data_IF_355758425232
#
_entry.id   IF_355758425232
#
_cell.length_a   1.000
_cell.length_b   1.000
_cell.length_c   1.000
_cell.angle_alpha   90.00
_cell.angle_beta   90.00
_cell.angle_gamma   90.00
#
_symmetry.space_group_name_H-M   'P 1'
#
loop_
_entity.id
_entity.type
_entity.pdbx_description
1 polymer ?
#
# COMPACT_ATOMS: atom_id res chain seq x y z
N UNK A 1 1.47 -13.72 -23.77
CA UNK A 1 0.92 -13.69 -22.13
C UNK A 1 0.38 -12.59 -22.20
N UNK A 2 -1.29 -12.19 -21.83
CA UNK A 2 -1.68 -10.41 -21.89
C UNK A 2 -1.23 -10.01 -20.25
N UNK A 3 -0.16 -8.71 -20.11
CA UNK A 3 0.09 -8.59 -18.82
C UNK A 3 -0.03 -6.92 -18.62
N UNK A 4 -0.52 -6.42 -17.08
CA UNK A 4 -1.35 -5.68 -17.18
C UNK A 4 -0.23 -4.51 -16.67
N UNK A 5 0.01 -3.24 -16.96
CA UNK A 5 1.74 -2.48 -16.60
C UNK A 5 1.05 -0.73 -16.19
N UNK A 6 1.26 -0.15 -15.01
CA UNK A 6 0.91 1.07 -14.38
C UNK A 6 2.06 2.14 -15.44
N UNK A 7 2.51 1.62 -16.49
CA UNK A 7 3.27 3.14 -16.87
C UNK A 7 2.37 4.66 -17.21
N UNK A 8 3.11 5.40 -17.10
CA UNK A 8 3.40 6.53 -17.40
C UNK A 8 2.71 6.91 -19.18
N UNK A 9 1.97 7.54 -19.78
CA UNK A 9 1.43 7.55 -20.95
C UNK A 9 3.00 8.01 -22.04
N UNK A 10 4.49 7.91 -21.62
CA UNK A 10 5.09 7.43 -22.60
C UNK A 10 5.34 6.24 -23.28
N UNK A 11 5.72 6.12 -24.12
CA UNK A 11 6.53 5.32 -25.10
C UNK A 11 7.70 4.42 -24.33
N UNK A 12 8.49 5.70 -23.93
CA UNK A 12 9.86 5.04 -23.22
C UNK A 12 9.39 4.34 -22.09
N UNK A 13 8.17 4.24 -21.45
CA UNK A 13 8.27 3.44 -20.32
C UNK A 13 7.86 1.95 -20.42
N UNK A 14 7.38 1.19 -21.75
CA UNK A 14 6.97 0.40 -21.67
C UNK A 14 8.81 -0.27 -21.93
N UNK A 15 9.08 -0.89 -20.89
CA UNK A 15 10.43 -1.52 -21.16
C UNK A 15 11.22 -1.43 -20.24
N UNK A 16 11.75 -0.51 -19.16
CA UNK A 16 11.94 0.24 -17.99
C UNK A 16 11.22 -1.42 -16.86
N UNK A 17 12.23 -1.04 -15.79
CA UNK A 17 12.32 -1.68 -14.56
C UNK A 17 10.58 -0.97 -14.08
N UNK A 18 9.20 -1.01 -14.27
CA UNK A 18 7.95 -0.20 -13.93
C UNK A 18 8.27 -0.87 -12.88
N UNK A 19 7.46 -0.31 -11.58
CA UNK A 19 7.17 -0.49 -10.42
C UNK A 19 5.77 -1.26 -10.85
N UNK A 20 5.60 -2.59 -9.76
CA UNK A 20 4.17 -3.30 -10.23
C UNK A 20 2.89 -2.35 -9.84
N UNK A 21 2.86 -1.20 -9.68
CA UNK A 21 1.57 -0.35 -9.62
C UNK A 21 2.47 1.58 -9.51
N UNK A 22 1.62 2.23 -9.40
CA UNK A 22 1.73 3.59 -9.23
C UNK A 22 0.62 4.22 -8.76
N UNK A 23 0.83 5.36 -7.33
CA UNK A 23 0.18 6.48 -7.06
C UNK A 23 0.22 7.44 -7.62
N UNK A 24 -0.30 8.03 -8.61
CA UNK A 24 -0.42 8.76 -9.09
C UNK A 24 -1.58 10.40 -8.57
N UNK A 25 -2.13 9.70 -7.58
CA UNK A 25 -3.26 10.62 -7.35
C UNK A 25 -2.96 11.93 -6.40
N UNK A 26 -3.34 13.11 -6.87
CA UNK A 26 -3.18 14.29 -6.68
C UNK A 26 -1.76 14.78 -7.38
N UNK A 27 -1.02 13.97 -8.50
CA UNK A 27 0.18 14.40 -9.08
C UNK A 27 -0.13 14.68 -10.41
N UNK A 28 0.69 15.46 -10.92
CA UNK A 28 0.29 16.05 -12.40
C UNK A 28 1.41 15.91 -13.41
N UNK A 29 0.90 14.34 -13.36
CA UNK A 29 1.85 13.01 -14.12
C UNK A 29 0.89 12.41 -15.45
N UNK A 30 0.18 12.83 -15.95
CA UNK A 30 -1.10 12.31 -16.73
C UNK A 30 -1.28 13.75 -17.91
N UNK A 31 -2.01 12.69 -19.23
CA UNK A 31 -1.98 13.63 -20.19
C UNK A 31 -3.12 14.03 -20.17
N UNK A 32 -3.77 14.44 -21.93
CA UNK A 32 -5.23 15.28 -21.66
C UNK A 32 -6.13 14.08 -21.76
N UNK A 33 -5.44 13.17 -22.18
CA UNK A 33 -6.75 11.76 -21.70
C UNK A 33 -7.35 11.21 -20.76
N UNK A 34 -6.10 11.44 -19.48
CA UNK A 34 -6.24 10.89 -18.13
C UNK A 34 -6.88 12.08 -17.76
N UNK A 35 -6.65 13.35 -17.70
CA UNK A 35 -7.65 14.61 -17.39
C UNK A 35 -9.16 14.57 -17.95
N UNK A 36 -9.14 13.92 -18.94
CA UNK A 36 -10.66 13.83 -19.50
C UNK A 36 -11.28 12.82 -18.41
N UNK A 37 -10.59 11.31 -18.38
CA UNK A 37 -10.70 10.80 -17.99
C UNK A 37 -11.77 10.64 -16.40
N UNK A 38 -10.65 11.28 -15.67
CA UNK A 38 -10.75 11.56 -14.20
C UNK A 38 -11.92 12.88 -14.06
N UNK A 39 -11.92 13.76 -15.23
CA UNK A 39 -13.25 14.97 -15.12
C UNK A 39 -14.38 13.98 -15.23
N UNK A 40 -14.41 12.91 -16.21
CA UNK A 40 -15.72 12.22 -16.19
C UNK A 40 -16.41 11.26 -15.06
N UNK A 41 -15.39 11.16 -14.29
CA UNK A 41 -15.41 9.76 -13.22
C UNK A 41 -15.97 10.63 -11.77
N UNK A 42 -15.13 12.21 -11.86
CA UNK A 42 -15.50 13.28 -10.95
C UNK A 42 -17.07 13.51 -10.63
N UNK A 43 -17.73 13.47 -11.56
CA UNK A 43 -19.28 13.61 -11.90
C UNK A 43 -19.95 12.77 -11.62
N UNK A 44 -19.24 11.15 -11.41
CA UNK A 44 -20.19 10.38 -11.45
C UNK A 44 -20.45 9.94 -10.25
N UNK A 45 -21.85 9.74 -9.58
CA UNK A 45 -22.39 9.50 -8.45
C UNK A 45 -22.15 8.34 -7.87
N UNK A 46 -21.29 7.81 -7.03
CA UNK A 46 -20.83 6.85 -5.97
C UNK A 46 -19.64 6.78 -6.45
N UNK A 47 -18.95 7.38 -7.46
CA UNK A 47 -17.14 6.88 -7.65
C UNK A 47 -16.46 7.42 -6.28
N UNK A 48 -15.69 6.20 -6.21
CA UNK A 48 -14.69 6.66 -5.29
C UNK A 48 -13.58 6.28 -5.56
N UNK A 49 -12.40 5.70 -6.58
CA UNK A 49 -10.85 5.86 -7.49
C UNK A 49 -11.34 5.27 -9.14
N UNK A 50 -10.25 5.83 -9.52
CA UNK A 50 -9.88 5.59 -10.89
C UNK A 50 -8.57 5.31 -11.04
N UNK A 51 -8.44 3.71 -11.42
CA UNK A 51 -6.84 3.57 -12.07
C UNK A 51 -6.56 3.78 -13.41
N UNK A 52 -5.57 4.25 -14.34
CA UNK A 52 -5.19 3.85 -15.52
C UNK A 52 -4.28 2.79 -15.75
N UNK A 53 -4.76 1.70 -16.51
CA UNK A 53 -3.54 0.39 -16.76
C UNK A 53 -3.18 0.11 -18.57
N UNK A 54 -2.39 -0.41 -18.76
CA UNK A 54 -2.09 -0.46 -20.00
C UNK A 54 -2.40 -2.39 -19.71
N UNK A 55 -2.87 -2.24 -20.69
CA UNK A 55 -2.68 -3.80 -21.65
C UNK A 55 -2.18 -4.08 -22.54
N UNK A 56 -0.87 -5.40 -22.60
CA UNK A 56 0.54 -5.13 -23.29
C UNK A 56 0.35 -6.66 -23.57
N UNK A 57 0.25 -7.20 -25.06
CA UNK A 57 0.27 -8.42 -25.63
C UNK A 57 1.11 -8.44 -26.79
N UNK A 58 1.86 -9.49 -26.55
CA UNK A 58 2.66 -9.69 -27.31
C UNK A 58 2.36 -9.65 -29.10
N UNK A 59 3.51 -8.64 -29.88
CA UNK A 59 2.87 -8.53 -31.04
C UNK A 59 1.57 -7.32 -31.40
N UNK A 60 1.23 -6.34 -30.13
CA UNK A 60 -0.34 -5.55 -30.26
C UNK A 60 0.52 -4.39 -29.68
N UNK A 61 -0.69 -3.35 -30.13
CA UNK A 61 0.06 -2.09 -29.64
C UNK A 61 -0.21 -2.53 -28.30
N UNK A 62 -0.32 -1.63 -26.99
CA UNK A 62 -0.20 -1.18 -25.76
C UNK A 62 -1.36 -0.65 -25.67
N UNK A 63 -2.74 -1.47 -24.96
CA UNK A 63 -4.28 -0.80 -25.24
C UNK A 63 -4.56 -0.27 -23.44
N UNK A 64 -4.67 1.06 -23.54
CA UNK A 64 -4.98 1.97 -22.30
C UNK A 64 -6.13 1.60 -21.60
N UNK A 65 -6.45 1.26 -20.32
CA UNK A 65 -7.80 1.34 -19.97
C UNK A 65 -8.01 2.15 -18.44
N UNK A 66 -9.47 1.97 -18.54
CA UNK A 66 -9.77 2.61 -16.90
C UNK A 66 -10.66 1.64 -15.58
N UNK A 67 -10.07 1.69 -14.63
CA UNK A 67 -10.96 0.76 -13.97
C UNK A 67 -11.70 1.95 -12.98
N UNK A 68 -12.47 1.95 -13.05
CA UNK A 68 -13.44 3.02 -11.82
C UNK A 68 -13.80 2.20 -10.82
N UNK A 69 -13.66 2.48 -9.69
CA UNK A 69 -14.62 2.18 -8.13
C UNK A 69 -15.74 2.82 -8.03
N UNK A 70 -16.85 2.30 -7.58
CA UNK A 70 -18.27 2.86 -7.07
C UNK A 70 -19.22 2.70 -6.57
N UNK A 71 -19.29 3.14 -5.19
CA UNK A 71 -20.08 2.33 -4.15
C UNK A 71 -21.61 2.50 -4.75
N UNK A 72 -21.86 3.09 -6.18
CA UNK A 72 -23.27 3.00 -6.47
C UNK A 72 -23.11 2.55 -8.25
N UNK A 73 -24.28 1.40 -8.68
CA UNK A 73 -23.96 0.38 -9.91
C UNK A 73 -23.91 2.47 -10.74
N UNK A 74 -22.78 1.62 -11.60
CA UNK A 74 -22.64 2.98 -12.70
C UNK A 74 -22.46 2.35 -14.14
N UNK A 75 -23.07 3.23 -14.95
CA UNK A 75 -22.88 2.51 -16.37
C UNK A 75 -21.56 3.46 -17.13
N UNK A 76 -20.67 3.18 -17.47
CA UNK A 76 -19.78 3.80 -17.86
C UNK A 76 -19.14 3.15 -19.42
N UNK A 77 -18.54 4.24 -20.27
CA UNK A 77 -18.29 4.25 -22.04
C UNK A 77 -17.02 3.27 -21.51
N UNK A 78 -16.87 2.76 -22.49
CA UNK A 78 -15.41 1.73 -23.33
C UNK A 78 -14.42 2.95 -22.87
N UNK A 79 -13.01 2.71 -22.87
CA UNK A 79 -12.30 1.85 -22.09
C UNK A 79 -12.80 1.45 -20.90
N UNK A 80 -13.61 2.14 -19.99
CA UNK A 80 -13.73 2.08 -18.60
C UNK A 80 -14.36 0.72 -18.47
N UNK A 81 -14.15 0.32 -17.20
CA UNK A 81 -14.63 -0.71 -16.80
C UNK A 81 -14.95 -0.32 -14.77
N UNK A 82 -16.03 -0.73 -14.78
CA UNK A 82 -16.42 -0.18 -13.42
C UNK A 82 -17.00 -1.82 -12.36
N UNK A 83 -16.52 -1.09 -11.34
CA UNK A 83 -16.92 -2.47 -9.97
C UNK A 83 -17.41 -1.47 -8.74
N UNK A 84 -18.24 -2.57 -7.89
CA UNK A 84 -18.42 -1.94 -6.87
C UNK A 84 -17.72 -2.92 -5.54
N UNK A 85 -17.61 -1.67 -4.62
CA UNK A 85 -16.80 -2.31 -3.45
C UNK A 85 -17.57 -3.08 -2.90
N UNK A 86 -17.12 -4.62 -2.03
CA UNK A 86 -18.06 -5.57 -1.25
C UNK A 86 -18.35 -7.26 -2.49
N UNK A 87 -18.27 -6.37 -3.86
CA UNK A 87 -19.35 -6.94 -4.68
C UNK A 87 -18.27 -8.40 -5.06
N UNK A 88 -18.49 -9.04 -5.74
CA UNK A 88 -17.59 -9.81 -6.76
C UNK A 88 -16.81 -9.23 -8.00
N UNK A 89 -15.53 -8.90 -7.73
CA UNK A 89 -14.44 -8.36 -8.78
C UNK A 89 -14.42 -9.26 -10.00
N UNK A 90 -14.36 -9.19 -11.05
CA UNK A 90 -14.45 -10.01 -11.85
C UNK A 90 -12.61 -9.89 -11.87
N UNK A 91 -11.75 -10.72 -12.06
CA UNK A 91 -10.48 -11.21 -12.03
C UNK A 91 -9.86 -10.83 -12.73
N UNK A 92 -9.99 -10.47 -14.10
CA UNK A 92 -9.49 -9.36 -14.76
C UNK A 92 -9.52 -7.92 -14.21
N UNK A 93 -10.53 -7.61 -13.92
CA UNK A 93 -10.52 -6.00 -13.32
C UNK A 93 -10.02 -5.99 -12.26
N UNK A 94 -10.02 -6.83 -11.41
CA UNK A 94 -8.93 -6.91 -9.95
C UNK A 94 -7.30 -6.97 -10.49
N UNK A 95 -6.98 -7.61 -11.68
CA UNK A 95 -5.97 -8.04 -11.96
C UNK A 95 -5.05 -6.42 -12.39
N UNK A 96 -6.16 -6.00 -13.07
CA UNK A 96 -5.72 -4.71 -13.87
C UNK A 96 -6.13 -3.40 -12.96
N UNK A 97 -6.85 -3.43 -11.80
CA UNK A 97 -7.05 -2.13 -11.03
C UNK A 97 -4.95 -2.37 -9.97
N UNK A 98 -4.96 -3.65 -9.51
CA UNK A 98 -3.73 -4.88 -8.82
C UNK A 98 -2.45 -3.84 -9.91
N UNK A 99 -2.44 -3.79 -10.69
CA UNK A 99 -1.29 -3.37 -11.97
C UNK A 99 -1.59 -2.39 -12.30
N UNK A 100 -2.37 -1.18 -11.97
CA UNK A 100 -2.79 0.35 -12.36
C UNK A 100 -1.90 1.45 -11.70
N UNK A 101 -1.69 2.53 -12.08
CA UNK A 101 -1.81 3.55 -11.55
C UNK A 101 -3.10 4.19 -11.06
N UNK A 102 -3.09 4.41 -9.62
CA UNK A 102 -4.21 5.38 -9.20
C UNK A 102 -3.80 7.11 -9.44
N UNK A 103 -5.10 7.33 -10.32
CA UNK A 103 -5.11 8.47 -10.99
C UNK A 103 -6.24 9.69 -9.84
N UNK A 104 -7.13 8.85 -9.56
CA UNK A 104 -7.72 9.97 -8.73
C UNK A 104 -8.35 9.15 -7.80
N UNK A 105 -8.82 9.59 -6.76
CA UNK A 105 -9.25 9.33 -5.81
C UNK A 105 -10.79 10.02 -4.74
N UNK A 106 -12.13 9.80 -4.48
CA UNK A 106 -12.95 10.60 -4.06
C UNK A 106 -12.61 11.58 -2.29
N UNK A 107 -12.36 10.59 -1.85
CA UNK A 107 -11.45 11.09 -0.40
C UNK A 107 -10.48 11.77 -0.51
N UNK A 108 -9.85 12.97 -0.55
CA UNK A 108 -8.53 13.46 -0.05
C UNK A 108 -8.19 12.96 0.98
N UNK A 109 -7.16 11.87 0.62
CA UNK A 109 -6.18 11.14 1.59
C UNK A 109 -4.44 11.37 2.06
N UNK A 110 -3.86 12.14 3.19
CA UNK A 110 -3.10 12.35 3.38
C UNK A 110 -1.91 11.39 2.50
N UNK A 111 -0.47 11.30 2.51
CA UNK A 111 0.12 10.36 1.83
C UNK A 111 0.50 8.94 3.05
N UNK A 112 0.74 7.97 2.46
CA UNK A 112 0.96 7.03 3.32
C UNK A 112 1.86 7.12 4.54
N UNK A 113 2.04 6.80 5.65
CA UNK A 113 3.29 7.10 6.81
C UNK A 113 3.62 5.64 6.73
N UNK A 114 4.82 5.40 6.74
CA UNK A 114 5.36 4.66 7.35
C UNK A 114 5.83 4.37 8.69
N UNK A 115 5.72 3.40 9.08
CA UNK A 115 5.86 2.72 10.72
C UNK A 115 7.45 2.15 11.02
N UNK A 116 7.71 3.02 11.69
CA UNK A 116 9.37 2.95 12.03
C UNK A 116 9.45 1.48 12.87
N UNK A 117 10.10 0.99 13.03
CA UNK A 117 9.95 -0.70 14.08
C UNK A 117 11.39 -0.24 14.90
N UNK A 118 12.39 0.33 14.85
CA UNK A 118 13.60 0.50 15.98
C UNK A 118 13.45 1.95 15.75
N UNK A 119 13.93 2.28 17.21
CA UNK A 119 14.88 3.83 17.37
C UNK A 119 15.35 4.17 16.78
N UNK A 120 16.43 2.92 16.30
CA UNK A 120 17.75 3.27 15.51
C UNK A 120 18.01 2.68 14.51
N UNK A 121 18.27 2.82 13.09
CA UNK A 121 19.09 1.34 12.16
C UNK A 121 20.26 2.68 11.77
N UNK A 122 21.62 2.01 12.46
CA UNK A 122 22.98 2.44 11.47
C UNK A 122 23.77 1.34 11.07
N UNK A 123 24.61 1.69 11.40
CA UNK A 123 26.54 0.60 10.29
C UNK A 123 26.00 -0.27 11.57
N UNK A 124 25.87 -0.11 12.89
CA UNK A 124 26.28 -1.69 14.11
C UNK A 124 24.53 -2.16 14.17
N UNK A 125 23.31 -2.32 13.34
CA UNK A 125 22.11 -2.47 13.32
C UNK A 125 21.21 -1.87 13.29
N UNK A 126 19.66 -2.80 13.58
CA UNK A 126 18.66 -2.09 13.90
C UNK A 126 18.50 -2.12 15.98
N UNK A 127 18.21 -1.49 16.43
CA UNK A 127 18.17 -1.25 17.73
C UNK A 127 16.78 -0.66 18.49
N UNK A 128 16.39 -1.42 19.36
CA UNK A 128 15.34 -0.30 20.84
C UNK A 128 16.60 -0.12 21.79
N UNK A 129 15.97 1.60 22.23
CA UNK A 129 17.07 2.22 23.13
C UNK A 129 16.23 1.63 24.74
N UNK A 130 17.19 1.71 25.38
CA UNK A 130 17.32 1.07 26.68
C UNK A 130 16.06 1.82 27.43
N UNK A 131 15.46 2.57 27.12
CA UNK A 131 14.34 3.66 27.90
C UNK A 131 12.79 3.56 26.71
N UNK A 132 13.10 2.58 25.88
CA UNK A 132 11.76 2.65 24.88
C UNK A 132 10.98 1.82 25.76
N UNK A 133 9.57 2.65 25.52
CA UNK A 133 8.31 2.72 25.90
C UNK A 133 7.80 1.55 26.14
N UNK A 134 6.96 0.80 26.93
CA UNK A 134 6.59 -0.69 27.11
C UNK A 134 5.02 -0.19 27.28
N UNK A 135 4.08 -0.86 26.65
CA UNK A 135 2.67 -0.96 27.23
C UNK A 135 2.19 -1.57 28.06
N UNK A 136 1.39 -1.47 28.96
CA UNK A 136 0.63 -2.33 30.03
C UNK A 136 -0.18 -3.27 29.11
N UNK A 137 -0.78 -4.41 29.98
CA UNK A 137 -1.29 -5.53 29.22
C UNK A 137 -2.83 -5.24 28.61
N UNK A 138 -4.00 -4.19 29.21
CA UNK A 138 -5.44 -3.99 28.67
C UNK A 138 -4.87 -3.11 27.17
N UNK A 139 -3.97 -2.32 27.32
CA UNK A 139 -3.35 -1.57 26.25
C UNK A 139 -2.90 -1.70 25.38
N UNK A 140 -1.35 -2.78 25.55
CA UNK A 140 -0.95 -3.73 24.65
C UNK A 140 -2.38 -4.81 24.03
N UNK A 141 -3.08 -5.07 24.39
CA UNK A 141 -3.91 -5.94 24.12
C UNK A 141 -4.43 -5.46 23.01
N UNK A 142 -4.91 -4.29 23.13
CA UNK A 142 -5.97 -3.51 22.30
C UNK A 142 -4.88 -3.15 21.10
N UNK A 143 -4.02 -2.66 21.12
CA UNK A 143 -2.61 -1.98 20.28
C UNK A 143 -2.77 -3.20 18.98
N UNK A 144 -2.50 -4.60 20.04
CA UNK A 144 -1.54 -5.38 19.26
C UNK A 144 -2.94 -6.04 18.12
N UNK A 145 -4.04 -5.77 19.14
CA UNK A 145 -5.11 -6.93 17.96
C UNK A 145 -5.47 -5.65 16.62
N UNK A 146 -5.25 -3.97 16.72
CA UNK A 146 -5.28 -3.28 15.93
C UNK A 146 -4.32 -3.63 14.29
N UNK A 147 -3.13 -4.11 15.17
CA UNK A 147 -2.12 -4.03 13.99
C UNK A 147 -2.25 -5.38 13.64
N UNK A 148 -2.77 -6.42 14.25
CA UNK A 148 -3.01 -7.79 13.95
C UNK A 148 -3.95 -7.90 12.38
N UNK A 149 -4.75 -7.10 13.04
CA UNK A 149 -6.06 -6.90 11.97
C UNK A 149 -6.03 -5.85 10.62
N UNK A 150 -4.67 -5.05 10.47
CA UNK A 150 -4.64 -4.59 9.10
C UNK A 150 -4.69 -5.41 8.08
N UNK A 151 -4.68 -4.80 6.64
CA UNK A 151 -4.89 -5.82 5.71
C UNK A 151 -3.56 -6.08 5.55
N UNK A 152 -3.37 -7.10 5.27
CA UNK A 152 -1.89 -7.80 4.37
C UNK A 152 -1.72 -7.14 3.01
N UNK A 153 -0.56 -6.45 2.47
CA UNK A 153 -0.36 -5.99 1.30
C UNK A 153 0.83 -6.23 0.70
N UNK A 154 1.46 -7.08 1.53
CA UNK A 154 3.08 -7.87 0.92
C UNK A 154 3.42 -8.92 2.20
N UNK A 155 2.55 -9.80 1.29
CA UNK A 155 3.14 -11.29 2.32
C UNK A 155 4.32 -11.75 2.15
N UNK A 156 5.22 -12.35 3.31
CA UNK A 156 5.90 -13.07 2.88
C UNK A 156 6.39 -14.11 4.18
N UNK A 157 7.05 -15.35 3.52
CA UNK A 157 7.67 -16.66 4.52
C UNK A 157 8.77 -16.27 5.45
N UNK A 158 9.73 -15.43 4.71
CA UNK A 158 11.33 -14.93 5.62
C UNK A 158 11.08 -14.19 6.53
N UNK A 159 11.72 -14.73 7.57
CA UNK A 159 12.17 -14.11 8.85
C UNK A 159 12.78 -13.14 9.18
N UNK A 160 13.47 -12.23 9.76
CA UNK A 160 14.47 -11.69 10.46
C UNK A 160 14.70 -12.66 11.81
N UNK A 161 16.51 -12.22 12.34
CA UNK A 161 16.69 -12.50 13.72
C UNK A 161 15.78 -11.53 14.51
N UNK A 162 15.92 -11.90 15.57
CA UNK A 162 15.24 -11.05 16.76
C UNK A 162 16.40 -9.63 17.50
N UNK A 163 16.06 -8.77 17.12
CA UNK A 163 17.13 -7.70 17.76
C UNK A 163 17.63 -7.46 19.23
N UNK A 164 16.26 -8.37 20.24
CA UNK A 164 16.41 -8.11 21.56
C UNK A 164 16.67 -9.30 22.17
N UNK A 165 16.37 -10.42 21.38
CA UNK A 165 17.05 -11.97 21.85
C UNK A 165 17.79 -12.77 20.74
N UNK A 166 19.08 -12.27 20.00
CA UNK A 166 19.52 -13.44 18.70
C UNK A 166 19.03 -14.67 18.49
N UNK A 167 19.57 -15.28 20.04
CA UNK A 167 19.69 -16.38 20.05
C UNK A 167 18.37 -17.41 19.70
N UNK A 168 17.67 -16.72 19.54
CA UNK A 168 15.78 -16.95 18.89
C UNK A 168 16.30 -17.40 17.39
N UNK A 169 16.79 -17.07 16.85
CA UNK A 169 17.54 -17.13 15.74
C UNK A 169 16.24 -15.90 14.62
N UNK A 170 16.14 -16.85 13.19
CA UNK A 170 14.76 -15.97 12.49
C UNK A 170 13.66 -16.41 12.83
N UNK A 171 13.03 -15.73 13.75
CA UNK A 171 11.55 -15.82 14.40
C UNK A 171 10.51 -14.59 13.99
N UNK A 172 11.09 -13.13 13.35
CA UNK A 172 10.55 -11.85 13.21
C UNK A 172 10.02 -12.04 12.40
N UNK A 173 8.48 -11.84 12.01
CA UNK A 173 7.65 -11.74 10.40
C UNK A 173 8.22 -10.45 9.62
N UNK A 174 8.41 -10.65 8.26
CA UNK A 174 8.51 -9.54 7.55
C UNK A 174 7.49 -8.93 6.88
N UNK A 175 6.27 -9.52 6.25
CA UNK A 175 5.14 -9.51 6.03
C UNK A 175 4.89 -8.00 6.21
N UNK A 176 4.03 -7.07 5.49
CA UNK A 176 3.54 -5.45 5.70
C UNK A 176 2.10 -5.36 5.38
N UNK A 177 1.39 -4.62 6.32
CA UNK A 177 0.27 -4.03 6.86
C UNK A 177 -0.18 -3.02 7.10
N UNK A 178 -1.26 -2.68 5.94
CA UNK A 178 -2.45 -1.26 6.27
C UNK A 178 -3.45 -0.96 7.02
N UNK A 179 -3.86 -0.42 7.23
CA UNK A 179 -4.85 0.63 7.50
C UNK A 179 -5.50 1.41 6.85
N UNK A 180 -4.47 2.00 5.42
CA UNK A 180 -5.14 2.81 4.09
C UNK A 180 -4.59 3.85 4.82
N UNK A 181 -3.80 4.22 6.14
CA UNK A 181 -3.17 5.22 6.08
C UNK A 181 -1.66 5.48 6.73
N UNK A 182 -1.88 3.80 7.81
CA UNK A 182 -0.37 3.65 8.08
C UNK A 182 0.30 2.05 7.44
N UNK A 183 1.44 2.23 7.04
CA UNK A 183 2.09 0.94 6.58
C UNK A 183 2.94 0.23 7.51
N UNK A 184 2.77 -0.74 8.31
CA UNK A 184 3.74 -1.31 9.22
C UNK A 184 4.09 -2.23 8.94
N UNK A 185 5.29 -3.40 9.46
CA UNK A 185 5.67 -4.24 9.42
C UNK A 185 4.87 -5.26 10.66
N UNK A 186 4.70 -6.48 10.17
CA UNK A 186 4.43 -7.29 11.23
C UNK A 186 5.30 -7.69 12.77
N UNK A 187 6.52 -7.02 12.50
CA UNK A 187 7.51 -7.16 13.28
C UNK A 187 7.32 -5.91 14.42
N UNK A 188 5.95 -4.91 13.76
CA UNK A 188 5.51 -3.94 15.01
C UNK A 188 4.73 -4.89 15.86
N UNK A 189 3.61 -5.65 15.76
CA UNK A 189 2.89 -6.40 16.48
C UNK A 189 4.29 -7.33 17.02
N UNK A 190 4.86 -8.05 16.34
CA UNK A 190 5.69 -9.12 17.05
C UNK A 190 6.47 -8.60 18.25
N UNK A 191 7.14 -7.55 18.42
CA UNK A 191 8.05 -7.15 19.33
C UNK A 191 7.01 -6.35 20.84
N UNK A 192 5.62 -5.81 20.15
CA UNK A 192 4.83 -5.55 21.00
C UNK A 192 4.08 -6.92 21.70
N UNK A 193 4.36 -7.51 21.19
CA UNK A 193 3.61 -9.38 21.72
C UNK A 193 4.57 -9.78 22.57
N UNK A 194 5.51 -9.55 21.98
CA UNK A 194 7.33 -10.81 22.92
C UNK A 194 7.39 -9.89 24.04
N UNK A 195 7.44 -8.28 23.56
CA UNK A 195 8.52 -7.89 24.79
C UNK A 195 7.27 -6.43 25.32
N UNK A 196 6.54 -6.54 25.08
CA UNK A 196 5.51 -5.09 25.90
C UNK A 196 6.13 -4.14 24.93
N UNK A 197 7.40 -3.68 23.84
CA UNK A 197 7.62 -2.81 23.39
C UNK A 197 6.69 -1.61 22.43
N UNK A 198 6.69 -0.49 22.57
CA UNK A 198 5.38 0.38 22.03
C UNK A 198 5.47 1.01 20.79
N UNK A 199 5.23 0.28 19.79
CA UNK A 199 5.03 1.02 18.57
C UNK A 199 5.29 2.28 18.85
N UNK A 200 6.06 3.07 17.35
CA UNK A 200 6.16 4.30 16.96
C UNK A 200 5.38 5.30 17.56
N UNK A 201 5.33 6.61 18.50
CA UNK A 201 4.53 7.24 19.10
C UNK A 201 3.30 7.70 18.40
N UNK A 202 3.73 8.28 17.46
CA UNK A 202 2.76 9.07 16.28
C UNK A 202 1.49 8.01 15.92
N UNK A 203 2.11 6.43 15.39
CA UNK A 203 1.58 5.25 14.69
C UNK A 203 0.61 4.48 16.13
N UNK A 204 1.32 5.05 17.44
CA UNK A 204 0.48 4.31 18.71
C UNK A 204 -0.71 5.31 19.10
N UNK A 205 -0.41 6.32 18.87
CA UNK A 205 -1.52 7.14 18.94
C UNK A 205 -2.41 7.83 18.33
N UNK A 206 -2.07 6.93 16.62
CA UNK A 206 -3.52 7.18 15.57
C UNK A 206 -3.98 5.79 15.87
N UNK A 207 -3.20 4.44 16.11
CA UNK A 207 -4.53 3.54 17.39
C UNK A 207 -5.16 3.84 17.89
N UNK A 208 -4.63 4.49 19.24
CA UNK A 208 -5.23 4.84 20.23
C UNK A 208 -6.54 5.31 20.14
N UNK A 209 -6.83 6.39 18.63
CA UNK A 209 -7.48 7.45 18.38
C UNK A 209 -8.65 7.00 17.44
N UNK A 210 -7.93 5.26 17.34
CA UNK A 210 -9.71 4.50 16.67
C UNK A 210 -10.20 3.67 17.43
N UNK A 211 -9.89 3.63 18.84
CA UNK A 211 -10.90 3.15 19.85
C UNK A 211 -11.02 1.75 19.68
N UNK A 212 -12.43 1.22 19.82
CA UNK A 212 -12.35 -0.46 19.53
C UNK A 212 -12.60 -0.77 18.31
N UNK A 213 -12.49 0.42 17.12
CA UNK A 213 -12.91 -0.07 15.64
C UNK A 213 -11.18 -0.87 14.97
N UNK A 214 -11.16 -1.81 14.73
CA UNK A 214 -10.21 -2.41 13.63
C UNK A 214 -9.96 -1.84 12.20
N UNK A 215 -9.01 -2.19 11.47
CA UNK A 215 -9.04 -1.49 10.53
C UNK A 215 -9.70 -2.29 9.64
N UNK A 216 -10.48 -1.70 8.61
CA UNK A 216 -10.19 -2.46 6.94
C UNK A 216 -10.57 -1.91 5.97
N UNK A 217 -9.40 -1.07 5.34
CA UNK A 217 -9.02 -0.52 4.36
C UNK A 217 -9.76 -0.73 2.99
N UNK A 218 -10.27 0.22 2.62
CA UNK A 218 -10.66 -0.59 0.77
C UNK A 218 -9.27 -0.25 -0.13
N UNK A 219 -9.69 -0.85 -1.09
CA UNK A 219 -8.77 -1.13 -2.52
C UNK A 219 -7.88 0.28 -2.77
N UNK A 220 -8.47 1.52 -2.13
CA UNK A 220 -7.50 2.00 -2.87
C UNK A 220 -6.37 2.41 -1.65
N UNK A 221 -6.76 2.00 -0.20
CA UNK A 221 -5.88 2.01 0.75
C UNK A 221 -4.98 1.36 0.79
N UNK A 222 -5.11 0.34 0.64
CA UNK A 222 -4.42 -1.00 0.60
C UNK A 222 -3.22 -0.71 -1.09
N UNK A 223 -4.01 -0.20 -2.09
CA UNK A 223 -3.46 0.37 -3.24
C UNK A 223 -2.10 1.42 -2.92
N UNK A 224 -2.51 1.65 -2.47
CA UNK A 224 -1.61 3.43 -1.60
C UNK A 224 -0.30 3.00 -1.04
N UNK A 225 -0.79 1.79 -0.04
CA UNK A 225 0.17 1.52 1.11
C UNK A 225 1.12 0.14 0.03
N UNK A 226 0.75 -0.46 -0.42
CA UNK A 226 1.72 -0.79 -1.67
C UNK A 226 2.38 -0.19 -2.65
N UNK A 227 1.97 0.80 -3.03
CA UNK A 227 2.60 1.93 -4.21
C UNK A 227 4.05 2.60 -3.15
N UNK A 228 3.68 2.77 -1.73
CA UNK A 228 4.47 3.55 -0.96
C UNK A 228 5.81 2.44 -0.84
N UNK A 229 5.67 1.32 -0.82
CA UNK A 229 6.45 0.23 -0.62
C UNK A 229 7.62 0.26 -1.72
N UNK A 230 6.84 0.14 -2.85
CA UNK A 230 7.83 0.24 -4.36
C UNK A 230 8.43 1.77 -4.62
N UNK A 231 8.04 3.03 -4.04
CA UNK A 231 8.81 3.53 -4.08
C UNK A 231 9.65 4.59 -3.05
N UNK A 232 9.31 3.65 -2.31
CA UNK A 232 10.66 3.75 -1.00
C UNK A 232 11.98 2.47 -1.33
N UNK A 233 11.46 1.97 -1.57
CA UNK A 233 12.52 0.48 -2.60
C UNK A 233 13.46 1.12 -3.67
N UNK A 234 12.59 2.14 -4.28
CA UNK A 234 13.23 3.05 -5.93
C UNK A 234 14.60 3.91 -4.96
N UNK A 235 14.34 4.66 -4.05
CA UNK A 235 15.08 5.16 -2.95
C UNK A 235 16.44 5.16 -2.33
N UNK A 236 16.69 3.42 -2.66
CA UNK A 236 17.92 2.95 -2.00
C UNK A 236 18.65 2.77 -3.16
N UNK A 237 20.23 4.19 -2.68
CA UNK A 237 21.24 3.83 -3.50
C UNK A 237 21.64 2.12 -3.76
N UNK A 238 22.12 1.96 -5.06
CA UNK A 238 22.72 1.19 -4.96
C UNK A 238 23.94 1.33 -4.08
N UNK A 239 24.11 0.27 -3.20
CA UNK A 239 25.51 0.24 -2.69
C UNK A 239 26.46 0.00 -3.55
N UNK A 240 27.20 1.20 -3.87
CA UNK A 240 28.73 1.51 -3.92
C UNK A 240 29.45 0.77 -3.36
N UNK A 241 29.52 -0.93 -3.79
CA UNK A 241 30.97 -2.09 -3.43
C UNK A 241 32.22 -1.46 -3.95
N UNK A 242 32.53 -0.99 -3.00
CA UNK A 242 33.89 -0.44 -3.18
C UNK A 242 35.32 -1.33 -2.23
#
# INVERSE_FOLDING_TARGET
>A
MITFVPALPDERTFGTAVPPLLDLAGRELGDETDVAAIEAIRVLPGAVALWRVWRVAPGQEPVRSYIVESAQPATVPAPIAAYAPGGTVPDVVRAARNAGALLWMAAAAPPIRVAPVFDSVDSLGARFDADHARLTAADLEHVAAYLEAGAPVLATASRLPDVVEPQRGAVVPMSYRTDGHWLWTESVAYYLRTYGLAPAPDLLAHVRAQGAALPAPGAVGEHRALAALFQSAAVVPARDDR
#
